data_IF_846118296360
#
_entry.id   IF_846118296360
#
_cell.length_a   1.000
_cell.length_b   1.000
_cell.length_c   1.000
_cell.angle_alpha   90.00
_cell.angle_beta   90.00
_cell.angle_gamma   90.00
#
_symmetry.space_group_name_H-M   'P 1'
#
loop_
_entity.id
_entity.type
_entity.pdbx_description
1 polymer ?
#
# COMPACT_ATOMS: atom_id res chain seq x y z
N UNK A 1 -0.57 -10.61 -30.12
CA UNK A 1 -0.39 -11.23 -29.03
C UNK A 1 1.03 -10.80 -27.71
N UNK A 2 1.88 -10.23 -28.58
CA UNK A 2 3.00 -9.47 -27.85
C UNK A 2 2.09 -8.07 -27.18
N UNK A 3 1.57 -7.07 -27.79
CA UNK A 3 0.63 -6.25 -27.18
C UNK A 3 0.22 -6.73 -25.24
N UNK A 4 -0.89 -7.77 -25.70
CA UNK A 4 -1.47 -8.17 -24.31
C UNK A 4 -0.33 -8.80 -23.58
N UNK A 5 0.88 -8.82 -23.41
CA UNK A 5 2.09 -9.16 -22.96
C UNK A 5 2.38 -8.39 -22.02
N UNK A 6 2.66 -7.22 -23.13
CA UNK A 6 3.51 -5.80 -22.62
C UNK A 6 1.98 -5.26 -21.61
N UNK A 7 1.36 -4.96 -21.89
CA UNK A 7 0.32 -4.39 -20.71
C UNK A 7 0.39 -5.16 -19.55
N UNK A 8 0.36 -6.69 -19.85
CA UNK A 8 0.37 -7.07 -18.22
C UNK A 8 1.81 -7.08 -17.61
N UNK A 9 2.98 -7.19 -18.45
CA UNK A 9 4.06 -7.05 -17.07
C UNK A 9 3.74 -5.52 -17.07
N UNK A 10 3.15 -4.69 -17.67
CA UNK A 10 3.69 -3.07 -17.36
C UNK A 10 2.50 -3.39 -15.66
N UNK A 11 1.41 -3.61 -15.87
CA UNK A 11 0.37 -3.60 -14.89
C UNK A 11 0.81 -4.39 -13.81
N UNK A 12 1.81 -5.49 -13.88
CA UNK A 12 2.48 -6.53 -12.78
C UNK A 12 3.50 -5.36 -12.05
N UNK A 13 4.13 -4.81 -12.78
CA UNK A 13 5.60 -3.81 -12.46
C UNK A 13 5.05 -2.81 -11.13
N UNK A 14 3.73 -2.47 -11.72
CA UNK A 14 2.72 -1.03 -11.13
C UNK A 14 2.19 -1.84 -9.19
N UNK A 15 2.02 -3.01 -9.77
CA UNK A 15 1.68 -3.68 -8.37
C UNK A 15 3.01 -4.43 -7.38
N UNK A 16 4.22 -4.66 -8.15
CA UNK A 16 5.46 -4.30 -7.54
C UNK A 16 5.79 -3.70 -6.69
N UNK A 17 5.39 -2.70 -7.57
CA UNK A 17 6.25 -1.30 -6.75
C UNK A 17 5.10 -0.91 -5.39
N UNK A 18 3.97 -0.71 -5.58
CA UNK A 18 2.75 -0.43 -4.95
C UNK A 18 2.64 -1.29 -4.09
N UNK A 19 3.18 -2.90 -3.85
CA UNK A 19 3.56 -3.19 -2.59
C UNK A 19 4.42 -3.02 -2.31
N UNK A 20 5.90 -2.56 -2.69
CA UNK A 20 6.81 -2.62 -1.79
C UNK A 20 7.12 -0.90 -1.23
N UNK A 21 6.00 0.02 -2.02
CA UNK A 21 6.05 1.11 -0.78
C UNK A 21 5.44 1.27 0.29
N UNK A 22 3.76 0.31 0.21
CA UNK A 22 3.05 0.05 1.00
C UNK A 22 3.89 -0.43 2.21
N UNK A 23 5.06 -1.82 1.76
CA UNK A 23 5.98 -2.38 3.03
C UNK A 23 7.14 -1.54 3.31
N UNK A 24 7.31 -0.66 2.75
CA UNK A 24 7.95 0.41 3.45
C UNK A 24 7.81 1.34 3.87
N UNK A 25 6.48 2.17 3.83
CA UNK A 25 5.88 2.96 4.76
C UNK A 25 5.48 2.13 5.79
N UNK A 26 4.82 0.97 5.99
CA UNK A 26 4.56 0.18 7.24
C UNK A 26 5.98 -0.23 7.95
N UNK A 27 7.24 -0.40 7.42
CA UNK A 27 8.37 -0.78 8.08
C UNK A 27 8.57 0.64 8.42
N UNK A 28 8.66 1.84 7.86
CA UNK A 28 8.83 2.75 8.98
C UNK A 28 8.47 3.56 9.63
N UNK A 29 7.10 3.23 9.29
CA UNK A 29 5.69 3.23 10.54
C UNK A 29 6.04 3.03 11.94
N UNK A 30 6.24 1.49 11.43
CA UNK A 30 7.18 0.47 12.75
C UNK A 30 8.43 1.02 13.54
N UNK A 31 9.48 1.38 12.94
CA UNK A 31 10.44 2.06 13.17
C UNK A 31 10.44 3.84 14.16
N UNK A 32 9.47 4.09 13.50
CA UNK A 32 9.08 5.57 13.77
C UNK A 32 8.69 5.65 15.68
N UNK A 33 7.86 4.37 15.58
CA UNK A 33 6.90 4.39 17.20
C UNK A 33 7.72 3.07 17.78
N UNK A 34 9.11 2.82 17.69
CA UNK A 34 10.17 2.17 18.15
C UNK A 34 10.02 1.00 18.42
N UNK A 35 9.58 0.23 17.30
CA UNK A 35 9.61 -1.12 17.05
C UNK A 35 10.92 -1.58 16.59
N UNK A 36 11.97 -2.51 17.18
CA UNK A 36 13.25 -2.73 16.88
C UNK A 36 13.28 -4.03 16.33
N UNK A 37 12.04 -5.16 17.40
CA UNK A 37 11.86 -6.52 17.27
C UNK A 37 11.32 -6.90 15.76
N UNK A 38 11.72 -7.63 14.70
CA UNK A 38 11.08 -8.51 14.26
C UNK A 38 10.18 -7.54 13.41
N UNK A 39 10.88 -6.84 12.87
CA UNK A 39 10.41 -4.89 12.21
C UNK A 39 10.11 -5.68 10.33
N UNK A 40 11.08 -6.26 10.25
CA UNK A 40 10.85 -6.68 8.84
C UNK A 40 9.48 -7.58 8.38
N UNK A 41 9.11 -8.29 9.71
CA UNK A 41 7.86 -9.47 9.46
C UNK A 41 7.16 -9.00 9.41
N UNK A 42 7.05 -8.36 10.90
CA UNK A 42 5.82 -7.62 11.19
C UNK A 42 5.00 -6.32 10.09
N UNK A 43 6.38 -5.63 9.49
CA UNK A 43 5.94 -4.77 8.39
C UNK A 43 5.28 -5.46 7.09
N UNK A 44 5.85 -6.76 6.90
CA UNK A 44 5.83 -7.21 6.02
C UNK A 44 4.19 -8.42 6.02
N UNK A 45 3.72 -8.49 7.62
CA UNK A 45 2.93 -8.46 7.35
C UNK A 45 1.34 -7.39 7.63
N UNK A 46 1.70 -6.82 7.88
CA UNK A 46 1.37 -5.19 7.91
C UNK A 46 0.69 -5.28 6.22
N UNK A 47 1.59 -4.94 5.55
CA UNK A 47 2.03 -4.76 4.25
C UNK A 47 1.10 -5.80 3.61
N UNK A 48 0.74 -7.06 3.69
CA UNK A 48 -0.05 -7.94 2.97
C UNK A 48 -1.01 -7.78 3.32
N UNK A 49 -1.60 -7.52 4.17
CA UNK A 49 -3.18 -7.37 5.09
C UNK A 49 -3.71 -6.02 4.36
N UNK A 50 -2.54 -5.10 4.51
CA UNK A 50 -3.12 -3.59 3.92
C UNK A 50 -3.48 -3.45 2.46
N UNK A 51 -2.24 -3.96 1.64
CA UNK A 51 -2.22 -4.60 0.29
C UNK A 51 -3.84 -5.12 -0.36
N UNK A 52 -3.80 -6.14 0.87
CA UNK A 52 -4.99 -7.04 0.14
C UNK A 52 -6.26 -6.45 0.61
N UNK A 53 -6.49 -5.47 1.86
CA UNK A 53 -7.48 -4.22 1.82
C UNK A 53 -7.88 -3.42 0.74
N UNK A 54 -7.07 -3.03 0.40
CA UNK A 54 -6.38 -2.03 -0.90
C UNK A 54 -7.24 -2.75 -2.37
N UNK A 55 -6.55 -4.04 -2.84
CA UNK A 55 -7.06 -4.97 -3.77
C UNK A 55 -8.40 -5.11 -3.87
N UNK A 56 -9.08 -5.48 -2.62
CA UNK A 56 -10.66 -6.15 -2.21
C UNK A 56 -11.35 -4.69 -2.76
N UNK A 57 -10.94 -3.46 -1.68
CA UNK A 57 -11.45 -2.13 -2.01
C UNK A 57 -11.69 -2.09 -3.28
N UNK A 58 -10.48 -1.90 -4.34
CA UNK A 58 -10.29 -1.81 -5.53
C UNK A 58 -11.46 -2.62 -6.82
N UNK A 59 -12.13 -3.55 -6.37
CA UNK A 59 -13.12 -4.64 -6.86
C UNK A 59 -13.94 -4.29 -6.56
N UNK A 60 -14.64 -3.46 -5.46
CA UNK A 60 -15.86 -3.29 -5.01
C UNK A 60 -16.09 -1.66 -5.54
N UNK A 61 -15.24 -1.01 -5.35
CA UNK A 61 -15.28 0.71 -5.63
C UNK A 61 -13.69 1.26 -5.67
N UNK A 62 -13.67 1.80 -6.66
CA UNK A 62 -12.30 2.77 -6.17
C UNK A 62 -11.89 3.27 -4.92
N UNK A 63 -12.77 4.26 -4.66
CA UNK A 63 -13.37 4.18 -3.01
C UNK A 63 -13.17 3.40 -1.87
N UNK A 64 -13.47 2.23 -2.04
CA UNK A 64 -13.30 1.26 -1.11
C UNK A 64 -11.65 0.82 -0.50
N UNK A 65 -10.74 1.08 -1.90
CA UNK A 65 -9.39 1.07 -1.16
C UNK A 65 -9.09 2.11 0.00
N UNK A 66 -9.24 2.99 -0.13
CA UNK A 66 -8.95 4.25 1.10
C UNK A 66 -9.66 3.66 2.27
N UNK A 67 -10.55 2.99 2.70
CA UNK A 67 -11.75 2.38 3.66
C UNK A 67 -11.10 1.01 3.77
N UNK A 68 -10.84 0.22 3.06
CA UNK A 68 -10.35 -1.31 3.95
C UNK A 68 -9.33 -1.28 3.65
N UNK A 69 -8.47 -0.49 3.01
CA UNK A 69 -6.90 -0.62 2.88
C UNK A 69 -6.78 -0.35 4.71
N UNK A 70 -7.05 0.66 5.06
CA UNK A 70 -6.71 1.44 6.40
C UNK A 70 -7.08 0.85 7.33
N UNK A 71 -8.55 0.37 6.98
CA UNK A 71 -9.47 -0.21 8.05
C UNK A 71 -8.59 -2.08 8.41
N UNK A 72 -7.88 -2.63 7.25
CA UNK A 72 -7.10 -3.43 7.64
C UNK A 72 -5.79 -3.30 8.15
N UNK A 73 -5.17 -2.43 8.16
CA UNK A 73 -3.95 -2.45 8.61
C UNK A 73 -4.23 -1.57 10.23
N UNK A 74 -5.10 -1.23 10.18
CA UNK A 74 -5.60 -0.87 11.74
C UNK A 74 -5.67 -2.26 12.55
N UNK A 75 -6.30 -3.44 12.16
CA UNK A 75 -6.71 -4.20 12.76
C UNK A 75 -5.59 -5.27 12.47
N UNK A 76 -4.89 -5.52 12.01
CA UNK A 76 -3.46 -6.11 11.90
C UNK A 76 -2.49 -5.41 12.69
N UNK A 77 -2.68 -3.88 12.78
CA UNK A 77 -1.72 -2.83 13.95
C UNK A 77 -2.08 -3.34 15.31
N UNK A 78 -3.32 -3.40 16.01
CA UNK A 78 -4.07 -3.96 16.81
C UNK A 78 -3.46 -5.32 17.54
N UNK A 79 -2.63 -6.32 16.12
CA UNK A 79 -2.18 -7.46 16.81
C UNK A 79 -0.83 -7.45 17.07
N UNK A 80 -0.19 -6.29 17.25
CA UNK A 80 1.39 -5.92 17.17
C UNK A 80 1.72 -4.72 18.23
N UNK A 81 0.66 -5.00 19.40
CA UNK A 81 0.93 -4.02 20.53
C UNK A 81 1.60 -2.80 20.82
N UNK A 82 1.03 -2.13 19.34
CA UNK A 82 1.79 -0.71 19.19
C UNK A 82 1.06 0.52 19.83
N UNK A 83 1.80 1.10 20.79
CA UNK A 83 1.72 2.06 21.76
C UNK A 83 1.09 3.42 20.80
N UNK A 84 0.20 3.44 20.40
CA UNK A 84 -0.72 4.47 19.65
C UNK A 84 -2.22 4.56 20.11
N UNK A 85 -3.04 5.72 19.45
CA UNK A 85 -4.54 5.57 20.02
C UNK A 85 -5.00 5.45 18.86
N UNK A 86 -6.42 4.80 18.71
CA UNK A 86 -7.21 3.83 17.80
C UNK A 86 -7.13 5.36 16.50
N UNK A 87 -7.41 6.47 17.01
CA UNK A 87 -7.47 7.66 15.63
C UNK A 87 -6.16 7.75 15.11
N UNK A 88 -5.34 7.82 15.98
CA UNK A 88 -3.63 7.69 15.43
C UNK A 88 -3.71 6.85 14.23
N UNK A 89 -3.89 5.75 14.79
CA UNK A 89 -3.43 4.25 14.09
C UNK A 89 -4.30 4.32 12.30
N UNK A 90 -5.75 4.83 12.50
CA UNK A 90 -6.65 4.91 11.36
C UNK A 90 -6.13 5.90 9.96
N UNK A 91 -5.59 7.59 10.85
CA UNK A 91 -5.08 8.22 9.80
C UNK A 91 -3.46 7.74 9.39
N UNK A 92 -2.94 7.32 10.55
CA UNK A 92 -1.76 6.50 9.40
C UNK A 92 -2.07 5.38 8.27
N UNK A 93 -2.57 4.54 8.30
CA UNK A 93 -3.25 3.66 7.80
C UNK A 93 -3.76 4.61 6.23
N UNK A 94 -4.59 5.33 6.93
CA UNK A 94 -5.16 6.55 5.46
C UNK A 94 -3.88 7.36 4.72
N UNK A 95 -2.89 7.10 5.60
CA UNK A 95 -1.52 8.58 5.27
C UNK A 95 -0.78 7.15 4.21
N UNK A 96 -0.67 6.15 4.64
CA UNK A 96 0.25 5.27 4.23
C UNK A 96 -0.39 4.96 3.00
N UNK A 97 -1.95 4.66 2.69
CA UNK A 97 -2.87 3.90 1.33
C UNK A 97 -2.81 4.90 0.32
N UNK A 98 -2.70 6.44 0.98
CA UNK A 98 -3.01 7.17 -0.11
C UNK A 98 -1.66 7.73 -0.60
N UNK A 99 -0.52 7.67 0.11
CA UNK A 99 0.79 8.11 -0.12
C UNK A 99 1.50 6.94 -1.23
N UNK A 100 0.88 5.85 -0.93
CA UNK A 100 1.19 4.57 -1.52
C UNK A 100 0.86 4.83 -3.14
N UNK A 101 -0.31 4.64 -3.11
CA UNK A 101 -1.51 4.88 -4.40
C UNK A 101 -1.06 5.96 -4.76
N UNK A 102 -1.10 7.19 -4.32
CA UNK A 102 -0.44 8.53 -4.97
C UNK A 102 0.91 8.66 -5.75
N UNK A 103 1.79 7.79 -5.23
CA UNK A 103 2.76 7.65 -5.72
C UNK A 103 2.91 7.05 -6.91
N UNK A 104 2.11 5.57 -6.40
CA UNK A 104 1.93 5.06 -8.08
C UNK A 104 1.21 5.56 -9.34
N UNK A 105 0.12 6.16 -8.79
CA UNK A 105 -0.21 6.79 -10.06
C UNK A 105 0.27 7.82 -10.75
N UNK A 106 1.12 8.81 -9.81
CA UNK A 106 2.13 9.48 -10.42
C UNK A 106 2.87 8.94 -11.37
N UNK A 107 3.32 7.83 -11.04
CA UNK A 107 4.76 7.13 -11.97
C UNK A 107 4.00 6.30 -13.05
N UNK A 108 2.71 5.92 -12.41
CA UNK A 108 1.85 5.22 -13.89
C UNK A 108 1.69 6.33 -14.86
N UNK A 109 1.39 7.42 -14.60
CA UNK A 109 1.16 9.17 -15.58
C UNK A 109 2.46 9.40 -16.11
N UNK A 110 3.70 9.55 -15.52
CA UNK A 110 4.82 9.75 -15.71
C UNK A 110 5.22 9.05 -17.05
N UNK A 111 4.98 7.53 -16.89
CA UNK A 111 5.25 6.50 -17.79
C UNK A 111 4.44 6.79 -18.84
N UNK A 112 3.24 7.10 -18.96
CA UNK A 112 1.88 7.02 -19.94
C UNK A 112 2.72 8.42 -20.19
N UNK A 113 3.53 9.43 -20.47
CA UNK A 113 4.14 10.56 -21.04
C UNK A 113 4.89 9.76 -21.75
N UNK A 114 5.93 9.27 -21.14
CA UNK A 114 7.51 8.84 -21.14
C UNK A 114 6.91 7.68 -22.73
N UNK A 115 5.88 6.94 -22.74
CA UNK A 115 5.67 6.73 -23.60
C UNK A 115 4.62 6.86 -24.73
N UNK A 116 4.18 8.21 -25.02
CA UNK A 116 3.64 9.10 -25.76
C UNK A 116 2.21 8.79 -25.84
N UNK A 117 1.85 8.19 -24.70
CA UNK A 117 -0.19 7.76 -24.87
C UNK A 117 -0.67 8.54 -23.68
N UNK A 118 -0.29 10.21 -24.26
CA UNK A 118 -0.91 11.48 -23.30
C UNK A 118 -0.53 12.32 -24.38
#
# INVERSE_FOLDING_TARGET
>A
MLYRMITVVGGLVFVIILFALIWFFCKKFLEHHGVTDQVKDRAMVLATWTFAGISVGLVFAVVGAFVLGPWAFYRTLRGHDVAISDGAAIWWGLAIVVASLGITAIGFFGFLMLVGAY
#
